data_IF_370812320895
#
_entry.id   IF_370812320895
#
_cell.length_a   1.000
_cell.length_b   1.000
_cell.length_c   1.000
_cell.angle_alpha   90.00
_cell.angle_beta   90.00
_cell.angle_gamma   90.00
#
_symmetry.space_group_name_H-M   'P 1'
#
loop_
_entity.id
_entity.type
_entity.pdbx_description
1 polymer ?
#
# COMPACT_ATOMS: atom_id res chain seq x y z
N UNK A 1 49.69 -4.85 -5.42
CA UNK A 1 49.70 -3.59 -4.82
C UNK A 1 49.50 -3.05 -5.63
N UNK A 2 48.72 -2.41 -6.67
CA UNK A 2 48.14 -1.15 -7.34
C UNK A 2 46.95 -1.93 -7.80
N UNK A 3 46.07 -0.91 -6.87
CA UNK A 3 44.69 -0.87 -7.50
C UNK A 3 43.61 0.19 -7.05
N UNK A 4 44.35 0.75 -6.39
CA UNK A 4 43.61 2.38 -5.71
C UNK A 4 43.91 3.78 -6.41
N UNK A 5 44.07 3.40 -7.73
CA UNK A 5 44.55 4.87 -8.62
C UNK A 5 43.95 4.82 -9.26
N UNK A 6 42.57 3.68 -10.00
CA UNK A 6 41.33 3.86 -10.87
C UNK A 6 40.30 4.24 -10.22
N UNK A 7 39.94 4.47 -9.20
CA UNK A 7 38.89 4.86 -8.61
C UNK A 7 38.75 6.70 -8.09
N UNK A 8 39.49 7.56 -8.48
CA UNK A 8 40.20 8.61 -8.65
C UNK A 8 39.68 9.41 -9.83
N UNK A 9 40.12 8.34 -10.94
CA UNK A 9 39.69 8.78 -12.13
C UNK A 9 38.37 9.38 -12.68
N UNK A 10 37.44 8.14 -12.16
CA UNK A 10 35.80 8.53 -12.10
C UNK A 10 35.39 9.86 -11.52
N UNK A 11 35.75 9.91 -10.68
CA UNK A 11 35.04 11.52 -10.26
C UNK A 11 35.32 12.64 -10.71
N UNK A 12 36.63 12.95 -11.26
CA UNK A 12 36.83 13.54 -12.21
C UNK A 12 36.42 13.94 -13.05
N UNK A 13 35.43 13.44 -13.82
CA UNK A 13 34.67 13.03 -14.96
C UNK A 13 33.36 13.29 -14.74
N UNK A 14 32.48 13.91 -13.79
CA UNK A 14 32.09 14.06 -12.99
C UNK A 14 31.54 15.59 -13.19
N UNK A 15 32.16 16.34 -13.03
CA UNK A 15 32.95 17.55 -13.07
C UNK A 15 32.04 18.28 -14.01
N UNK A 16 31.99 17.75 -15.98
CA UNK A 16 32.28 18.31 -16.73
C UNK A 16 30.37 18.20 -17.16
N UNK A 17 29.35 17.94 -16.67
CA UNK A 17 28.08 18.13 -16.43
C UNK A 17 27.52 19.31 -16.08
N UNK A 18 28.17 20.09 -15.11
CA UNK A 18 27.35 21.24 -15.20
C UNK A 18 26.74 21.22 -14.12
N UNK A 19 26.74 20.08 -13.61
CA UNK A 19 25.83 19.36 -11.66
C UNK A 19 26.82 20.40 -10.70
N UNK A 20 26.18 21.57 -10.48
CA UNK A 20 26.48 22.80 -9.35
C UNK A 20 26.55 21.61 -8.12
N UNK A 21 27.60 21.24 -7.54
CA UNK A 21 27.63 20.65 -5.99
C UNK A 21 27.20 21.80 -5.08
N UNK A 22 25.91 21.55 -5.17
CA UNK A 22 25.32 22.44 -4.40
C UNK A 22 25.68 22.16 -3.02
N UNK A 23 26.09 23.52 -1.97
CA UNK A 23 26.35 22.99 -0.69
C UNK A 23 25.18 22.08 0.40
N UNK A 24 25.50 20.52 0.18
CA UNK A 24 24.62 19.81 1.29
C UNK A 24 24.82 20.24 2.65
N UNK A 25 23.64 20.69 3.24
CA UNK A 25 23.94 21.02 4.63
C UNK A 25 24.77 19.75 5.44
N UNK A 26 26.01 20.68 6.69
CA UNK A 26 26.25 19.59 7.18
C UNK A 26 25.41 18.41 8.08
N UNK A 27 24.10 18.69 8.13
CA UNK A 27 22.68 17.80 8.94
C UNK A 27 22.61 16.82 8.34
N UNK A 28 22.46 16.00 9.75
CA UNK A 28 22.09 14.13 8.85
C UNK A 28 20.76 14.61 8.40
N UNK A 29 19.72 13.64 7.20
CA UNK A 29 18.71 13.70 6.88
C UNK A 29 17.70 13.86 7.88
N UNK A 30 17.76 12.74 8.34
CA UNK A 30 16.79 12.34 9.33
C UNK A 30 16.07 13.47 10.52
N UNK A 31 17.89 14.09 10.66
CA UNK A 31 17.66 15.08 11.88
C UNK A 31 17.00 16.40 10.93
N UNK A 32 17.30 16.77 9.40
CA UNK A 32 16.03 17.98 8.73
C UNK A 32 14.67 17.08 8.48
N UNK A 33 14.16 16.13 8.84
CA UNK A 33 13.06 15.68 8.32
C UNK A 33 12.34 15.56 9.69
N UNK A 34 12.95 15.59 10.76
CA UNK A 34 12.32 15.30 12.00
C UNK A 34 12.06 17.11 12.67
N UNK A 35 12.64 17.98 11.91
CA UNK A 35 12.66 19.30 12.37
C UNK A 35 11.63 19.70 11.67
N UNK A 36 11.86 19.25 10.18
CA UNK A 36 10.36 20.06 9.28
C UNK A 36 8.76 19.30 9.46
N UNK A 37 9.08 18.03 9.92
CA UNK A 37 8.06 17.44 10.65
C UNK A 37 7.55 17.99 11.93
N UNK A 38 8.52 18.55 12.89
CA UNK A 38 7.45 19.06 13.89
C UNK A 38 7.23 19.79 13.96
N UNK A 39 7.85 21.14 12.93
CA UNK A 39 7.12 22.59 13.07
C UNK A 39 5.71 22.57 12.04
N UNK A 40 5.59 21.41 11.18
CA UNK A 40 4.19 21.05 10.07
C UNK A 40 3.31 20.42 11.40
N UNK A 41 3.70 19.21 12.22
CA UNK A 41 3.02 19.17 13.26
C UNK A 41 2.36 20.14 14.11
N UNK A 42 2.93 21.36 14.68
CA UNK A 42 2.07 22.04 15.30
C UNK A 42 1.38 22.86 15.23
N UNK A 43 1.08 22.89 13.42
CA UNK A 43 0.26 23.89 12.84
C UNK A 43 -0.62 23.01 12.83
N UNK A 44 -1.08 21.54 13.04
CA UNK A 44 -2.44 21.20 13.08
C UNK A 44 -3.09 21.43 14.09
N UNK A 45 -4.33 21.55 14.02
CA UNK A 45 -5.27 22.49 14.92
C UNK A 45 -6.18 20.76 15.30
N UNK A 46 -6.70 20.10 14.65
CA UNK A 46 -7.52 18.98 15.10
C UNK A 46 -6.59 17.73 15.08
N UNK A 47 -7.74 17.17 16.33
CA UNK A 47 -7.29 15.27 16.38
C UNK A 47 -6.99 14.48 15.34
N UNK A 48 -7.58 14.48 14.81
CA UNK A 48 -7.93 13.78 13.25
C UNK A 48 -6.49 13.87 12.56
N UNK A 49 -6.03 15.33 12.48
CA UNK A 49 -4.62 15.75 11.74
C UNK A 49 -4.03 15.04 12.34
N UNK A 50 -3.47 15.43 13.50
CA UNK A 50 -2.84 14.59 14.02
C UNK A 50 -2.31 13.18 14.36
N UNK A 51 -3.64 12.65 14.17
CA UNK A 51 -3.77 11.15 14.30
C UNK A 51 -2.82 10.44 13.27
N UNK A 52 -3.30 10.97 12.09
CA UNK A 52 -3.00 10.88 10.75
C UNK A 52 -1.57 11.07 10.44
N UNK A 53 -0.83 12.53 10.44
CA UNK A 53 -0.09 12.71 10.61
C UNK A 53 1.49 11.72 11.91
N UNK A 54 0.65 11.84 12.99
CA UNK A 54 1.13 9.97 13.55
C UNK A 54 1.65 8.77 12.92
N UNK A 55 0.38 8.78 12.40
CA UNK A 55 0.78 7.79 10.64
C UNK A 55 1.46 7.49 9.77
N UNK A 56 2.09 8.68 9.09
CA UNK A 56 2.76 9.00 8.29
C UNK A 56 4.19 9.22 8.90
N UNK A 57 4.37 9.83 9.72
CA UNK A 57 5.49 9.66 10.70
C UNK A 57 5.94 8.34 10.87
N UNK A 58 4.95 7.52 11.69
CA UNK A 58 5.50 5.99 11.62
C UNK A 58 6.17 5.61 10.58
N UNK A 59 5.53 5.62 9.76
CA UNK A 59 5.96 5.04 8.55
C UNK A 59 7.13 5.37 7.67
N UNK A 60 7.30 6.90 7.74
CA UNK A 60 8.70 7.23 7.25
C UNK A 60 10.02 7.39 8.05
N UNK A 61 9.49 6.32 9.07
CA UNK A 61 10.37 6.07 10.10
C UNK A 61 10.82 7.37 11.17
N UNK A 62 9.93 8.69 10.94
CA UNK A 62 10.40 9.81 11.31
C UNK A 62 9.52 9.90 12.75
N UNK A 63 10.12 10.38 13.53
CA UNK A 63 8.95 10.43 15.41
C UNK A 63 8.39 11.71 15.71
N UNK A 64 7.10 12.04 15.26
CA UNK A 64 6.48 12.98 16.00
C UNK A 64 6.70 13.01 17.55
N UNK A 65 6.16 12.07 18.32
CA UNK A 65 5.63 12.04 19.64
C UNK A 65 6.50 10.54 20.48
N UNK A 66 7.06 9.78 19.82
CA UNK A 66 7.23 8.88 20.53
C UNK A 66 8.91 8.77 20.76
N UNK A 67 9.93 9.56 20.04
CA UNK A 67 11.24 9.72 20.26
C UNK A 67 11.65 10.75 19.64
N UNK A 68 11.34 12.07 20.52
CA UNK A 68 11.69 13.59 20.02
C UNK A 68 13.26 13.06 19.93
N UNK A 69 14.05 14.19 18.86
CA UNK A 69 15.18 14.99 19.28
C UNK A 69 14.32 16.15 20.44
N UNK A 70 15.15 15.29 22.06
CA UNK A 70 14.53 16.27 23.18
C UNK A 70 14.57 17.25 23.22
N UNK A 71 13.76 17.94 23.58
CA UNK A 71 13.81 19.36 23.30
C UNK A 71 15.38 20.41 24.35
N UNK A 72 15.85 19.31 25.09
CA UNK A 72 17.40 19.38 24.40
C UNK A 72 18.65 19.46 23.42
N UNK A 73 18.18 18.20 22.86
CA UNK A 73 18.84 18.07 21.33
C UNK A 73 18.82 19.29 20.51
N UNK A 74 17.28 19.32 20.64
CA UNK A 74 16.85 20.85 19.88
C UNK A 74 17.40 22.26 19.63
N UNK A 75 17.58 22.34 21.19
CA UNK A 75 18.02 23.82 21.70
C UNK A 75 19.36 23.69 21.42
N UNK A 76 20.09 22.57 22.04
CA UNK A 76 21.26 22.64 21.76
C UNK A 76 21.97 22.45 20.57
N UNK A 77 21.10 21.96 19.29
CA UNK A 77 22.08 21.60 18.28
C UNK A 77 22.04 23.13 17.37
N UNK A 78 21.23 24.25 17.83
CA UNK A 78 20.90 25.39 16.95
C UNK A 78 22.02 26.83 17.84
N UNK A 79 22.47 26.15 19.23
CA UNK A 79 23.07 27.07 20.22
C UNK A 79 24.50 27.15 20.28
N UNK A 80 25.80 28.26 19.49
CA UNK A 80 26.59 28.88 19.63
C UNK A 80 27.19 28.07 21.00
N UNK A 81 28.21 27.67 21.04
CA UNK A 81 29.47 27.00 22.14
C UNK A 81 28.87 26.17 22.76
N UNK A 82 27.98 25.48 22.24
CA UNK A 82 27.05 23.52 22.52
C UNK A 82 28.23 22.41 21.31
N UNK A 83 29.19 22.89 20.81
CA UNK A 83 29.85 22.37 19.67
C UNK A 83 29.95 20.56 19.85
N UNK A 84 30.18 20.32 21.17
CA UNK A 84 29.91 18.72 21.47
C UNK A 84 28.49 18.21 21.38
N UNK A 85 28.41 19.28 22.39
CA UNK A 85 26.32 18.15 22.48
C UNK A 85 26.06 18.44 20.79
N UNK A 86 26.19 19.35 19.95
CA UNK A 86 26.14 19.20 18.73
C UNK A 86 26.58 18.07 17.44
N UNK A 87 28.12 18.27 17.93
CA UNK A 87 28.31 16.85 17.02
C UNK A 87 28.11 15.29 17.80
N UNK A 88 27.24 15.33 19.04
CA UNK A 88 26.75 13.62 19.62
C UNK A 88 25.49 14.00 18.74
N UNK A 89 24.62 15.00 18.58
CA UNK A 89 23.21 14.71 18.38
C UNK A 89 23.54 14.14 16.33
N UNK A 90 24.88 15.08 16.02
CA UNK A 90 25.10 14.78 14.32
C UNK A 90 25.40 13.45 14.25
N UNK A 91 26.42 12.69 14.82
CA UNK A 91 26.33 11.42 15.31
C UNK A 91 25.58 10.16 15.18
N UNK A 92 24.41 10.43 16.30
CA UNK A 92 23.57 9.57 16.88
C UNK A 92 22.23 9.98 15.10
N UNK A 93 22.42 10.76 14.73
CA UNK A 93 21.51 10.62 13.60
C UNK A 93 21.54 10.11 12.27
N UNK A 94 23.08 10.39 12.58
CA UNK A 94 23.79 9.66 10.76
C UNK A 94 24.07 8.22 11.09
N UNK A 95 23.98 7.66 12.26
CA UNK A 95 24.44 6.25 12.55
C UNK A 95 22.91 5.23 12.31
N UNK A 96 21.79 6.15 12.56
CA UNK A 96 20.39 5.92 12.42
C UNK A 96 20.14 6.04 10.78
N UNK A 97 20.49 6.85 10.17
CA UNK A 97 20.45 6.88 8.76
C UNK A 97 21.41 5.91 8.21
N UNK A 98 22.28 5.76 8.80
CA UNK A 98 23.14 4.63 8.17
C UNK A 98 22.36 3.23 8.08
N UNK A 99 21.95 2.83 9.72
CA UNK A 99 21.19 1.99 9.37
C UNK A 99 20.33 1.71 8.98
N UNK A 100 19.14 2.83 8.65
CA UNK A 100 17.99 2.68 7.56
C UNK A 100 18.04 2.54 6.05
N UNK A 101 19.37 3.44 5.50
CA UNK A 101 19.95 2.94 4.22
C UNK A 101 20.11 1.17 4.32
N UNK A 102 20.89 0.57 5.47
CA UNK A 102 21.56 -0.63 4.95
C UNK A 102 20.82 -1.72 5.03
N UNK A 103 19.55 -1.04 5.48
CA UNK A 103 17.84 -1.94 5.61
C UNK A 103 17.23 -1.93 4.37
N UNK A 104 17.57 -0.90 3.71
CA UNK A 104 17.02 -0.39 2.32
C UNK A 104 15.80 0.25 2.50
N UNK A 105 15.34 0.94 3.81
CA UNK A 105 14.13 1.25 3.77
C UNK A 105 14.08 2.87 3.93
N UNK A 106 14.90 3.62 3.31
CA UNK A 106 15.30 4.75 3.28
C UNK A 106 15.21 5.37 1.60
N UNK A 107 14.02 4.73 1.25
CA UNK A 107 13.58 5.32 0.17
C UNK A 107 11.89 6.13 0.25
N UNK A 108 11.98 7.82 0.20
CA UNK A 108 10.72 8.34 0.68
C UNK A 108 9.56 7.56 -0.06
N UNK A 109 9.85 7.75 -1.45
CA UNK A 109 8.68 7.22 -2.72
C UNK A 109 8.16 5.83 -2.03
N UNK A 110 9.42 4.99 -1.98
CA UNK A 110 9.00 3.90 -0.88
C UNK A 110 8.27 3.67 0.11
N UNK A 111 8.61 4.31 0.98
CA UNK A 111 7.89 4.55 2.20
C UNK A 111 6.34 5.50 2.22
N UNK A 112 6.30 6.27 1.28
CA UNK A 112 4.81 7.01 1.06
C UNK A 112 4.17 5.38 0.38
N UNK A 113 4.54 4.77 -0.87
CA UNK A 113 3.86 3.42 -1.36
C UNK A 113 3.26 2.64 -0.08
N UNK A 114 4.31 2.40 0.81
CA UNK A 114 4.23 1.47 1.96
C UNK A 114 3.20 2.32 3.02
N UNK A 115 3.57 3.42 3.24
CA UNK A 115 1.84 3.95 3.73
C UNK A 115 0.91 4.02 3.53
N UNK A 116 0.56 3.82 2.25
CA UNK A 116 -0.62 3.62 1.68
C UNK A 116 -0.76 2.34 1.47
N UNK A 117 -0.11 1.93 1.02
CA UNK A 117 -0.46 0.05 0.89
C UNK A 117 -0.78 -0.77 2.43
N UNK A 118 0.53 -0.41 3.37
CA UNK A 118 0.22 -1.28 4.22
C UNK A 118 -0.04 -0.57 5.48
N UNK A 119 0.12 0.25 5.90
CA UNK A 119 -0.61 0.80 7.01
C UNK A 119 -2.00 1.41 6.87
N UNK A 120 -2.24 1.87 5.71
CA UNK A 120 -3.61 2.31 5.64
C UNK A 120 -4.45 0.42 5.73
N UNK A 121 -4.27 -0.21 5.05
CA UNK A 121 -5.12 -1.44 4.82
C UNK A 121 -4.78 -2.48 6.28
N UNK A 122 -3.78 -2.98 6.38
CA UNK A 122 -3.28 -3.88 7.43
C UNK A 122 -3.58 -2.72 8.94
N UNK A 123 -2.30 -2.41 9.27
CA UNK A 123 -2.32 -2.05 10.53
C UNK A 123 -2.97 -0.69 11.28
N UNK A 124 -3.62 0.26 10.79
CA UNK A 124 -4.10 1.27 10.98
C UNK A 124 -5.68 1.17 9.88
N UNK A 125 -6.88 0.84 9.54
CA UNK A 125 -7.85 0.35 8.79
C UNK A 125 -8.13 1.72 8.52
N UNK A 126 -8.32 2.78 7.45
CA UNK A 126 -9.26 4.12 7.58
C UNK A 126 -10.22 3.41 7.02
N UNK A 127 -11.21 3.26 7.62
CA UNK A 127 -13.17 3.14 7.46
C UNK A 127 -13.53 4.14 6.64
N UNK A 128 -12.75 5.31 6.50
CA UNK A 128 -13.78 6.77 6.06
C UNK A 128 -12.98 6.59 4.58
N UNK A 129 -13.77 7.45 3.13
CA UNK A 129 -13.68 7.85 2.24
C UNK A 129 -13.08 9.39 2.58
N UNK A 130 -13.41 9.75 3.52
CA UNK A 130 -12.79 11.65 4.26
C UNK A 130 -11.67 11.36 4.69
N UNK A 131 -11.25 9.92 5.65
CA UNK A 131 -9.82 9.84 6.18
C UNK A 131 -9.09 9.70 4.91
N UNK A 132 -9.65 8.54 4.41
CA UNK A 132 -8.72 8.66 3.18
C UNK A 132 -7.94 9.28 2.38
N UNK A 133 -9.39 10.36 2.05
CA UNK A 133 -9.31 11.64 1.16
C UNK A 133 -7.78 13.30 2.07
N UNK A 134 -8.47 12.89 3.20
CA UNK A 134 -7.51 13.82 4.23
C UNK A 134 -6.37 13.36 4.70
N UNK A 135 -5.59 11.95 4.91
CA UNK A 135 -4.66 11.19 4.50
C UNK A 135 -3.97 11.54 3.39
N UNK A 136 -4.34 11.78 2.28
CA UNK A 136 -3.61 12.13 1.34
C UNK A 136 -3.23 13.71 1.19
N UNK A 137 -4.29 14.42 1.45
CA UNK A 137 -4.02 15.91 1.57
C UNK A 137 -3.14 16.40 2.52
N UNK A 138 -2.81 15.71 3.92
CA UNK A 138 -2.10 15.64 4.66
C UNK A 138 -0.39 15.57 4.33
N UNK A 139 -0.38 14.01 3.63
CA UNK A 139 0.95 13.66 3.05
C UNK A 139 1.21 14.89 1.81
N UNK A 140 0.62 15.32 0.96
CA UNK A 140 0.98 16.54 0.27
C UNK A 140 1.52 17.81 0.92
N UNK A 141 0.59 17.96 1.89
CA UNK A 141 1.10 19.26 3.03
C UNK A 141 2.19 18.82 3.31
N UNK A 142 2.52 17.50 3.99
CA UNK A 142 3.71 17.50 4.58
C UNK A 142 4.88 17.54 3.84
N UNK A 143 4.78 17.00 2.40
CA UNK A 143 5.69 16.50 1.20
C UNK A 143 6.30 17.97 1.25
N UNK A 144 5.07 19.22 0.85
CA UNK A 144 5.28 20.41 0.55
C UNK A 144 6.00 20.93 1.63
N UNK A 145 6.03 21.28 3.06
CA UNK A 145 6.54 21.23 3.72
C UNK A 145 8.11 21.26 3.71
N UNK A 146 8.05 19.48 3.80
CA UNK A 146 9.42 19.19 3.89
C UNK A 146 10.65 19.59 2.42
N UNK A 147 10.11 20.02 1.46
CA UNK A 147 10.75 20.58 0.25
C UNK A 147 10.79 21.92 0.37
N UNK A 148 9.67 23.05 0.97
CA UNK A 148 10.21 24.01 1.57
C UNK A 148 11.42 24.47 2.24
N UNK A 149 11.53 23.30 3.02
CA UNK A 149 12.57 23.20 3.97
C UNK A 149 13.90 22.80 3.92
N UNK A 150 13.90 22.71 2.77
CA UNK A 150 15.66 22.44 1.78
C UNK A 150 15.51 20.99 1.98
N UNK A 151 14.54 19.62 2.42
CA UNK A 151 14.86 18.42 2.08
C UNK A 151 14.94 17.90 0.65
N UNK A 152 16.52 17.76 0.32
CA UNK A 152 16.52 17.85 -1.20
C UNK A 152 16.42 16.23 -1.83
N UNK A 153 16.42 15.37 -0.65
CA UNK A 153 16.26 14.16 -0.87
C UNK A 153 14.61 13.81 -1.49
N UNK A 154 13.77 14.50 -0.50
CA UNK A 154 12.36 14.54 -0.93
C UNK A 154 11.82 16.37 -2.03
N UNK A 155 12.81 16.48 -2.50
CA UNK A 155 12.35 17.67 -3.45
C UNK A 155 13.17 17.31 -4.45
N UNK A 156 14.02 16.59 -5.01
CA UNK A 156 14.33 15.58 -6.01
C UNK A 156 13.68 14.50 -6.52
N UNK A 157 12.61 13.99 -5.48
CA UNK A 157 11.75 12.80 -5.50
C UNK A 157 10.24 13.52 -5.65
N UNK A 158 9.89 14.48 -5.37
CA UNK A 158 8.42 15.76 -5.51
C UNK A 158 7.63 14.89 -6.54
N UNK A 159 8.08 15.01 -7.73
CA UNK A 159 6.89 14.52 -8.49
C UNK A 159 6.55 13.22 -8.62
N UNK A 160 7.33 12.41 -8.07
CA UNK A 160 7.02 11.17 -7.82
C UNK A 160 6.24 10.74 -6.84
N UNK A 161 6.65 11.24 -5.62
CA UNK A 161 5.96 11.28 -4.40
C UNK A 161 4.42 11.86 -4.93
N UNK A 162 4.07 13.10 -5.59
CA UNK A 162 2.78 13.33 -6.03
C UNK A 162 2.37 12.69 -6.70
N UNK A 163 2.63 11.84 -7.67
CA UNK A 163 1.65 10.67 -8.60
C UNK A 163 1.48 9.47 -7.68
N UNK A 164 2.61 9.37 -6.47
CA UNK A 164 1.77 8.20 -5.94
C UNK A 164 0.81 8.63 -5.01
N UNK A 165 0.70 10.21 -4.44
CA UNK A 165 -0.47 10.37 -4.07
C UNK A 165 -1.53 10.66 -4.49
N UNK A 166 -1.38 10.56 -5.80
CA UNK A 166 -2.74 10.72 -6.94
C UNK A 166 -3.41 9.44 -7.33
N UNK A 167 -2.62 8.72 -7.61
CA UNK A 167 -2.59 6.81 -7.85
C UNK A 167 -3.25 6.52 -6.54
N UNK A 168 -2.52 6.71 -5.42
CA UNK A 168 -3.49 6.39 -4.14
C UNK A 168 -4.57 6.95 -4.30
N UNK A 169 -4.50 8.13 -3.78
CA UNK A 169 -6.62 8.52 -3.44
C UNK A 169 -7.32 7.53 -4.32
N UNK A 170 -6.95 7.49 -5.47
CA UNK A 170 -8.10 6.61 -6.49
C UNK A 170 -8.03 5.28 -6.41
N UNK A 171 -6.94 4.49 -6.62
CA UNK A 171 -6.80 3.09 -6.17
C UNK A 171 -7.40 2.61 -4.74
N UNK A 172 -7.03 3.20 -3.55
CA UNK A 172 -6.90 2.82 -2.10
C UNK A 172 -8.99 2.77 -1.93
N UNK A 173 -9.36 3.77 -2.40
CA UNK A 173 -11.08 3.37 -2.45
C UNK A 173 -11.64 2.21 -3.44
N UNK A 174 -10.79 1.85 -4.36
CA UNK A 174 -11.18 0.83 -5.00
C UNK A 174 -10.78 -0.51 -4.90
N UNK A 175 -9.80 -0.70 -3.82
CA UNK A 175 -9.20 -1.91 -2.83
C UNK A 175 -10.06 -2.12 -1.94
N UNK A 176 -10.06 -0.86 -1.26
CA UNK A 176 -11.28 -1.21 -0.01
C UNK A 176 -12.56 -1.14 -0.73
N UNK A 177 -13.38 -1.12 -1.62
CA UNK A 177 -14.86 -1.32 -2.32
C UNK A 177 -14.77 -3.02 -3.16
N UNK A 178 -13.51 -3.26 -3.42
CA UNK A 178 -13.20 -4.56 -3.82
C UNK A 178 -12.93 -5.51 -2.61
N UNK A 179 -12.30 -5.02 -1.27
CA UNK A 179 -12.81 -5.73 -0.02
C UNK A 179 -13.72 -5.88 0.68
N UNK A 180 -14.96 -5.81 0.08
CA UNK A 180 -16.33 -5.96 0.47
C UNK A 180 -17.04 -7.06 -0.78
N UNK A 181 -16.56 -6.59 -1.89
CA UNK A 181 -17.07 -7.31 -2.97
C UNK A 181 -16.83 -8.62 -3.33
N UNK A 182 -15.29 -8.72 -3.06
CA UNK A 182 -14.70 -9.95 -3.46
C UNK A 182 -15.00 -11.40 -2.98
N UNK A 183 -14.82 -12.20 -3.52
CA UNK A 183 -14.49 -12.72 -4.75
C UNK A 183 -16.02 -12.45 -6.18
N UNK A 184 -16.82 -12.01 -5.31
CA UNK A 184 -18.11 -11.64 -6.16
C UNK A 184 -19.08 -13.02 -6.01
N UNK A 185 -20.84 -12.73 -6.55
CA UNK A 185 -21.36 -13.80 -6.49
C UNK A 185 -20.95 -14.84 -7.38
N UNK A 186 -20.13 -15.07 -8.59
CA UNK A 186 -20.35 -15.89 -9.51
C UNK A 186 -19.50 -16.74 -8.73
N UNK A 187 -17.90 -16.10 -8.04
CA UNK A 187 -16.68 -16.73 -7.80
C UNK A 187 -17.59 -17.88 -6.21
N UNK A 188 -17.82 -17.31 -5.81
CA UNK A 188 -18.37 -17.78 -4.68
C UNK A 188 -19.51 -18.56 -5.15
N UNK A 189 -20.57 -19.05 -6.18
CA UNK A 189 -21.06 -19.49 -6.79
C UNK A 189 -20.53 -21.01 -6.73
N UNK A 190 -19.42 -20.89 -7.75
CA UNK A 190 -18.44 -21.64 -8.26
C UNK A 190 -18.10 -22.26 -6.70
N UNK A 191 -17.37 -21.69 -6.41
CA UNK A 191 -16.89 -22.70 -4.63
C UNK A 191 -17.78 -23.34 -3.93
N UNK A 192 -19.15 -22.66 -3.88
CA UNK A 192 -20.56 -23.46 -3.58
C UNK A 192 -20.71 -24.45 -4.30
N UNK A 193 -20.82 -24.43 -5.62
CA UNK A 193 -21.36 -25.81 -6.03
C UNK A 193 -20.08 -27.12 -6.23
N UNK A 194 -18.94 -26.28 -6.74
CA UNK A 194 -17.60 -27.45 -7.13
C UNK A 194 -16.92 -27.90 -6.51
N UNK A 195 -17.20 -26.99 -5.01
CA UNK A 195 -16.18 -27.36 -3.49
C UNK A 195 -14.78 -26.45 -3.62
N UNK A 196 -14.96 -25.39 -2.93
CA UNK A 196 -13.49 -24.69 -2.02
C UNK A 196 -13.93 -24.55 -0.87
N UNK A 197 -13.58 -23.94 0.39
CA UNK A 197 -13.46 -23.57 1.67
C UNK A 197 -14.71 -22.28 2.03
N UNK A 198 -14.40 -21.36 0.50
CA UNK A 198 -14.87 -20.06 0.71
C UNK A 198 -14.48 -19.26 1.68
N UNK A 199 -13.41 -18.38 1.12
CA UNK A 199 -13.18 -17.58 2.70
C UNK A 199 -12.69 -16.00 2.16
N UNK A 200 -13.95 -15.39 2.86
CA UNK A 200 -13.90 -13.67 2.46
C UNK A 200 -12.36 -13.15 3.11
N UNK A 201 -12.48 -12.00 2.54
CA UNK A 201 -11.18 -11.19 2.49
C UNK A 201 -11.10 -11.13 4.39
N UNK A 202 -9.40 -11.21 4.64
CA UNK A 202 -9.27 -11.63 6.11
C UNK A 202 -9.33 -9.86 6.50
N UNK A 203 -9.79 -8.58 6.13
CA UNK A 203 -9.71 -7.80 7.01
C UNK A 203 -10.56 -7.44 7.97
N UNK A 204 -11.67 -8.40 7.94
CA UNK A 204 -12.79 -8.15 8.91
C UNK A 204 -12.38 -9.56 10.46
N UNK A 205 -11.61 -10.57 10.03
CA UNK A 205 -11.75 -11.38 11.03
C UNK A 205 -10.14 -10.85 12.04
N UNK A 206 -9.73 -10.18 11.45
CA UNK A 206 -7.97 -9.99 12.35
C UNK A 206 -7.76 -8.36 12.58
N UNK A 207 -9.16 -7.68 12.14
CA UNK A 207 -8.89 -6.34 12.46
C UNK A 207 -8.60 -6.20 14.30
N UNK A 208 -7.99 -5.06 14.98
CA UNK A 208 -7.62 -5.52 15.86
C UNK A 208 -9.32 -4.61 16.45
N UNK A 209 -8.57 -5.21 17.99
CA UNK A 209 -10.22 -5.01 18.53
C UNK A 209 -10.61 -3.56 18.63
N UNK A 210 -9.66 -2.31 18.35
CA UNK A 210 -10.02 -0.98 18.51
C UNK A 210 -10.43 -0.71 17.56
N UNK A 211 -9.92 -1.11 16.36
CA UNK A 211 -11.03 -1.17 14.93
C UNK A 211 -11.51 -1.53 14.56
N UNK A 212 -11.98 -2.90 15.27
CA UNK A 212 -13.80 -2.85 15.75
C UNK A 212 -14.29 -1.91 16.47
N UNK A 213 -13.95 -1.68 17.36
CA UNK A 213 -14.72 -0.51 18.41
C UNK A 213 -14.79 0.74 17.69
N UNK A 214 -13.89 0.96 16.76
CA UNK A 214 -14.31 2.69 16.08
C UNK A 214 -14.88 2.50 15.16
N UNK A 215 -15.75 1.25 14.52
CA UNK A 215 -16.52 0.77 13.77
C UNK A 215 -18.01 1.60 14.49
N UNK A 216 -18.34 2.94 13.93
CA UNK A 216 -20.12 3.41 14.88
C UNK A 216 -20.99 2.45 14.99
N UNK A 217 -20.61 1.83 16.53
CA UNK A 217 -21.50 1.21 16.84
C UNK A 217 -23.24 2.38 17.23
N UNK A 218 -23.30 1.92 15.68
CA UNK A 218 -25.03 2.73 15.15
C UNK A 218 -25.99 2.23 16.50
N UNK A 219 -26.74 2.72 17.30
CA UNK A 219 -27.54 2.07 17.80
C UNK A 219 -29.11 2.96 17.14
N UNK A 220 -29.23 2.91 16.01
CA UNK A 220 -30.20 2.97 15.33
C UNK A 220 -29.68 2.35 14.11
N UNK A 221 -28.78 1.98 13.60
CA UNK A 221 -29.42 0.83 12.12
C UNK A 221 -28.59 -0.56 12.19
N UNK A 222 -29.54 -1.11 12.34
CA UNK A 222 -29.80 -2.81 12.41
C UNK A 222 -29.72 -2.85 10.64
N UNK A 223 -28.94 -1.83 9.99
CA UNK A 223 -29.11 -2.22 8.21
C UNK A 223 -28.18 -1.27 7.50
N UNK A 224 -27.37 -0.58 7.98
CA UNK A 224 -25.97 -0.10 7.02
C UNK A 224 -24.62 0.59 7.44
N UNK A 225 -24.18 -1.00 7.43
CA UNK A 225 -22.65 0.07 7.40
C UNK A 225 -22.04 -1.49 7.40
N UNK A 226 -21.81 -1.95 6.19
CA UNK A 226 -20.22 -2.68 5.32
C UNK A 226 -20.85 -4.14 5.51
N UNK A 227 -21.28 -4.45 6.06
CA UNK A 227 -21.80 -5.98 5.70
C UNK A 227 -22.57 -5.95 4.41
N UNK A 228 -22.15 -6.60 3.22
CA UNK A 228 -22.67 -6.70 1.90
C UNK A 228 -24.01 -7.50 2.34
N UNK A 229 -25.07 -6.92 2.26
CA UNK A 229 -25.95 -7.70 2.19
C UNK A 229 -26.44 -9.07 1.36
N UNK A 230 -25.54 -9.64 1.33
CA UNK A 230 -24.99 -10.94 0.39
C UNK A 230 -25.55 -11.99 1.38
N UNK A 231 -26.63 -12.00 1.95
CA UNK A 231 -27.33 -13.47 2.09
C UNK A 231 -26.37 -14.67 2.10
N UNK A 232 -25.96 -15.59 2.46
CA UNK A 232 -25.64 -16.86 2.00
C UNK A 232 -25.79 -17.53 0.54
N UNK A 233 -25.90 -17.46 -0.08
CA UNK A 233 -26.00 -17.39 -1.90
C UNK A 233 -26.66 -19.21 -1.57
N UNK A 234 -27.95 -19.23 -1.86
CA UNK A 234 -28.83 -21.14 -1.52
C UNK A 234 -27.82 -21.67 -3.46
N UNK A 235 -28.30 -22.91 -2.70
CA UNK A 235 -27.59 -23.64 -3.82
C UNK A 235 -28.65 -23.24 -5.47
N UNK A 236 -29.78 -23.09 -4.92
CA UNK A 236 -30.15 -22.82 -6.29
C UNK A 236 -29.83 -21.52 -6.49
N UNK A 237 -29.74 -20.32 -6.71
CA UNK A 237 -29.78 -18.86 -6.44
C UNK A 237 -27.92 -19.17 -7.05
N UNK A 238 -27.02 -20.21 -6.64
CA UNK A 238 -25.68 -20.26 -7.07
C UNK A 238 -25.56 -21.22 -8.69
N UNK A 239 -26.97 -22.49 -8.52
CA UNK A 239 -27.22 -23.22 -9.81
C UNK A 239 -27.42 -22.47 -11.10
N UNK A 240 -28.18 -20.79 -10.82
CA UNK A 240 -28.90 -19.75 -11.93
C UNK A 240 -27.43 -19.07 -11.86
N UNK A 241 -27.24 -18.80 -11.08
CA UNK A 241 -25.60 -18.16 -11.59
C UNK A 241 -24.37 -18.31 -11.95
N UNK A 242 -24.66 -19.83 -12.34
CA UNK A 242 -23.12 -20.45 -12.91
C UNK A 242 -24.00 -21.07 -14.42
N UNK A 243 -25.05 -21.26 -14.34
CA UNK A 243 -26.20 -22.62 -15.34
C UNK A 243 -25.61 -22.16 -17.16
N UNK A 244 -25.07 -20.64 -17.51
CA UNK A 244 -24.99 -20.00 -18.53
C UNK A 244 -23.10 -20.36 -18.53
N UNK A 245 -23.01 -20.58 -17.85
CA UNK A 245 -21.08 -20.31 -17.87
C UNK A 245 -20.21 -21.50 -17.92
N UNK A 246 -20.33 -22.27 -16.54
CA UNK A 246 -20.10 -23.47 -16.28
C UNK A 246 -20.89 -24.89 -16.84
N UNK A 247 -21.05 -25.90 -17.13
CA UNK A 247 -21.64 -26.85 -16.67
C UNK A 247 -21.66 -28.09 -15.38
N UNK A 248 -22.83 -28.31 -15.13
CA UNK A 248 -23.03 -28.17 -13.65
C UNK A 248 -22.61 -29.65 -13.04
N UNK A 249 -21.94 -30.42 -14.17
CA UNK A 249 -21.18 -31.55 -14.17
C UNK A 249 -19.62 -31.41 -13.73
N UNK A 250 -19.02 -30.10 -13.95
CA UNK A 250 -17.84 -29.79 -14.17
C UNK A 250 -17.26 -30.29 -13.03
N UNK A 251 -16.46 -31.03 -12.63
CA UNK A 251 -15.22 -31.34 -11.18
C UNK A 251 -14.41 -30.26 -11.34
N UNK A 252 -14.08 -29.91 -9.78
CA UNK A 252 -12.49 -28.91 -10.17
C UNK A 252 -11.59 -29.47 -8.81
N UNK A 253 -10.72 -28.90 -9.60
CA UNK A 253 -8.86 -28.96 -8.99
C UNK A 253 -8.74 -27.66 -8.12
N UNK A 254 -8.08 -28.12 -6.78
CA UNK A 254 -7.31 -27.26 -5.93
C UNK A 254 -6.01 -26.77 -6.71
N UNK A 255 -6.16 -25.27 -7.19
CA UNK A 255 -4.69 -24.81 -7.76
C UNK A 255 -3.46 -24.55 -6.70
N UNK A 256 -3.95 -24.23 -5.38
CA UNK A 256 -3.00 -23.48 -4.57
C UNK A 256 -3.69 -21.66 -4.37
N UNK A 257 -2.44 -21.41 -3.84
CA UNK A 257 -2.56 -19.93 -3.43
C UNK A 257 -2.05 -19.16 -4.03
N UNK A 258 -2.30 -18.02 -4.86
CA UNK A 258 -1.04 -17.13 -5.70
C UNK A 258 -1.42 -15.92 -5.61
N UNK A 259 -0.49 -14.89 -6.10
CA UNK A 259 -0.77 -13.81 -6.30
C UNK A 259 -1.01 -13.52 -7.46
N UNK A 260 -2.25 -12.69 -7.57
CA UNK A 260 -2.72 -12.57 -9.67
C UNK A 260 -2.63 -10.84 -9.54
N UNK A 261 -1.61 -10.88 -10.71
CA UNK A 261 -1.86 -9.43 -11.14
C UNK A 261 -2.58 -8.97 -11.90
N UNK A 262 -3.68 -8.04 -12.08
CA UNK A 262 -4.46 -7.82 -13.32
C UNK A 262 -3.89 -7.18 -14.33
N UNK A 263 -4.03 -7.97 -15.51
CA UNK A 263 -3.13 -6.90 -16.92
C UNK A 263 -4.17 -6.63 -17.86
N UNK A 264 -5.68 -6.62 -17.53
CA UNK A 264 -6.62 -6.28 -18.39
C UNK A 264 -7.67 -6.33 -17.84
N UNK A 265 -8.65 -5.63 -18.17
CA UNK A 265 -10.49 -5.53 -17.88
C UNK A 265 -10.77 -5.49 -19.38
N UNK A 266 -11.65 -6.52 -19.29
CA UNK A 266 -12.33 -6.77 -20.55
C UNK A 266 -13.82 -5.94 -20.62
N UNK A 267 -14.79 -5.85 -21.56
CA UNK A 267 -15.76 -5.01 -21.46
C UNK A 267 -16.42 -6.51 -21.32
N UNK A 268 -17.79 -6.11 -20.77
CA UNK A 268 -19.33 -7.49 -20.52
C UNK A 268 -19.37 -7.71 -22.32
N UNK A 269 -19.27 -8.50 -22.92
CA UNK A 269 -19.34 -8.48 -23.90
C UNK A 269 -20.97 -9.42 -24.40
N UNK A 270 -21.19 -10.10 -23.12
CA UNK A 270 -22.13 -11.31 -23.76
C UNK A 270 -23.49 -10.43 -21.93
N UNK A 271 -24.57 -11.68 -22.48
CA UNK A 271 -25.45 -11.48 -21.36
C UNK A 271 -25.83 -12.04 -20.48
N UNK A 272 -24.42 -12.80 -20.30
CA UNK A 272 -24.12 -13.30 -18.20
C UNK A 272 -24.24 -11.88 -17.71
N UNK A 273 -23.62 -10.73 -17.87
CA UNK A 273 -23.16 -9.45 -17.04
C UNK A 273 -21.73 -10.10 -16.29
N UNK A 274 -21.06 -10.84 -16.89
CA UNK A 274 -19.92 -10.97 -16.35
C UNK A 274 -19.09 -10.39 -17.68
N UNK A 275 -17.60 -9.66 -16.70
CA UNK A 275 -16.87 -8.90 -17.07
C UNK A 275 -15.16 -9.98 -17.12
N UNK A 276 -14.79 -10.75 -18.23
CA UNK A 276 -13.69 -11.00 -18.36
C UNK A 276 -12.38 -10.51 -17.85
N UNK A 277 -11.55 -10.58 -17.00
CA UNK A 277 -10.12 -10.22 -16.31
C UNK A 277 -9.26 -10.92 -16.47
N UNK A 278 -8.53 -9.97 -17.27
CA UNK A 278 -7.13 -11.24 -17.64
C UNK A 278 -6.20 -11.21 -15.95
N UNK A 279 -5.67 -11.84 -15.98
CA UNK A 279 -4.64 -11.93 -14.86
C UNK A 279 -3.56 -12.90 -14.94
N UNK A 280 -1.83 -12.60 -14.40
CA UNK A 280 -1.36 -13.12 -14.50
C UNK A 280 -0.73 -13.84 -13.03
N UNK A 281 -0.04 -14.94 -12.97
CA UNK A 281 0.51 -15.08 -11.30
C UNK A 281 1.46 -14.22 -11.67
N UNK A 282 2.13 -13.09 -10.40
CA UNK A 282 3.16 -12.46 -9.87
C UNK A 282 4.29 -13.55 -9.11
N UNK A 283 5.17 -13.35 -9.60
CA UNK A 283 6.29 -14.01 -8.38
C UNK A 283 6.82 -12.92 -7.42
N UNK A 284 6.73 -12.53 -6.13
CA UNK A 284 6.48 -11.41 -5.69
C UNK A 284 8.56 -11.51 -5.37
N UNK A 285 9.10 -12.42 -4.92
CA UNK A 285 10.32 -12.71 -4.82
C UNK A 285 11.10 -12.14 -6.03
N UNK A 286 10.66 -12.58 -6.95
CA UNK A 286 11.48 -12.20 -8.42
C UNK A 286 10.80 -10.61 -9.01
N UNK A 287 9.92 -10.52 -8.16
CA UNK A 287 8.83 -8.85 -8.75
C UNK A 287 8.66 -9.13 -10.77
N UNK A 288 8.23 -10.27 -10.67
CA UNK A 288 7.92 -10.40 -11.96
C UNK A 288 6.63 -11.63 -12.30
N UNK A 289 6.23 -11.28 -13.43
CA UNK A 289 4.97 -12.38 -14.01
C UNK A 289 5.30 -13.73 -14.43
N UNK A 290 4.86 -14.66 -14.51
CA UNK A 290 5.36 -15.65 -14.38
C UNK A 290 3.94 -16.61 -15.37
N UNK A 291 4.04 -17.63 -15.99
CA UNK A 291 3.40 -18.34 -16.71
C UNK A 291 2.25 -17.44 -17.62
N UNK A 292 1.54 -18.22 -18.51
CA UNK A 292 0.17 -17.66 -19.24
C UNK A 292 -1.05 -16.67 -18.38
N UNK A 293 -1.30 -15.66 -18.96
CA UNK A 293 -2.53 -15.04 -18.44
C UNK A 293 -3.60 -16.08 -18.64
N UNK A 294 -4.15 -15.86 -17.43
CA UNK A 294 -5.61 -16.37 -17.13
C UNK A 294 -6.65 -15.82 -17.10
N UNK A 295 -7.63 -16.03 -17.71
CA UNK A 295 -9.08 -15.39 -17.64
C UNK A 295 -9.92 -15.93 -16.23
N UNK A 296 -10.40 -14.58 -15.87
CA UNK A 296 -11.39 -14.91 -14.61
C UNK A 296 -12.35 -14.07 -14.86
N UNK A 297 -13.87 -14.64 -14.31
CA UNK A 297 -15.00 -14.02 -14.94
C UNK A 297 -15.53 -13.19 -13.49
N UNK A 298 -16.01 -11.83 -13.67
CA UNK A 298 -16.21 -11.07 -12.29
C UNK A 298 -17.92 -10.82 -12.84
N UNK A 299 -18.59 -9.90 -11.76
CA UNK A 299 -19.37 -9.17 -11.60
C UNK A 299 -19.35 -7.89 -12.40
N UNK A 300 -20.63 -6.88 -13.33
CA UNK A 300 -19.27 -5.74 -14.15
C UNK A 300 -19.06 -4.40 -12.47
N UNK A 301 -20.35 -4.88 -11.82
CA UNK A 301 -19.76 -3.97 -10.45
C UNK A 301 -18.22 -4.65 -9.74
N UNK A 302 -17.66 -5.92 -9.50
CA UNK A 302 -16.70 -6.02 -9.10
C UNK A 302 -15.70 -5.24 -9.89
N UNK A 303 -15.19 -5.82 -11.46
CA UNK A 303 -14.40 -5.65 -12.37
C UNK A 303 -14.36 -3.93 -12.61
N UNK A 304 -15.41 -2.82 -12.41
CA UNK A 304 -15.15 -1.54 -12.27
C UNK A 304 -14.39 -0.90 -11.11
N UNK A 305 -14.39 -1.38 -10.04
CA UNK A 305 -13.86 -1.81 -8.59
C UNK A 305 -12.44 -2.21 -9.43
N UNK A 306 -11.40 -2.73 -9.85
CA UNK A 306 -10.94 -3.24 -10.32
C UNK A 306 -9.70 -2.35 -11.02
N UNK A 307 -8.28 -2.35 -10.85
CA UNK A 307 -7.38 -1.73 -11.90
C UNK A 307 -6.14 -2.53 -12.56
N UNK A 308 -6.13 -2.14 -13.37
CA UNK A 308 -4.87 -2.87 -13.99
C UNK A 308 -3.23 -2.78 -12.94
N UNK A 309 -2.55 -3.17 -12.88
CA UNK A 309 -1.90 -3.74 -11.75
C UNK A 309 -2.25 -3.93 -10.38
N UNK A 310 -3.06 -4.07 -10.05
CA UNK A 310 -4.04 -4.69 -8.41
C UNK A 310 -3.34 -6.04 -8.62
N UNK A 311 -2.58 -6.63 -7.57
CA UNK A 311 -2.43 -7.75 -7.11
C UNK A 311 -3.19 -8.52 -6.27
N UNK A 312 -3.70 -9.46 -6.68
CA UNK A 312 -4.86 -10.40 -5.66
C UNK A 312 -4.42 -11.56 -4.88
N UNK A 313 -4.34 -11.55 -3.68
CA UNK A 313 -3.70 -12.81 -2.91
C UNK A 313 -4.74 -13.53 -2.69
N UNK A 314 -5.11 -15.04 -3.81
CA UNK A 314 -6.14 -15.48 -3.79
C UNK A 314 -5.58 -17.15 -3.97
N UNK A 315 -6.58 -17.84 -3.69
CA UNK A 315 -6.84 -19.53 -3.82
C UNK A 315 -7.47 -19.39 -4.93
N UNK A 316 -6.98 -20.74 -5.79
CA UNK A 316 -7.35 -20.82 -7.58
C UNK A 316 -7.63 -22.15 -7.43
N UNK A 317 -8.67 -22.35 -7.74
CA UNK A 317 -9.87 -23.65 -8.45
C UNK A 317 -9.45 -23.33 -10.13
N UNK A 318 -9.39 -24.97 -10.56
CA UNK A 318 -9.59 -25.09 -11.78
C UNK A 318 -10.80 -25.92 -12.17
N UNK A 319 -11.56 -25.74 -13.29
CA UNK A 319 -12.70 -26.84 -13.46
C UNK A 319 -11.78 -27.65 -14.73
N UNK A 320 -12.49 -28.82 -15.01
CA UNK A 320 -12.08 -29.67 -15.93
C UNK A 320 -12.64 -29.08 -17.00
N UNK A 321 -13.51 -27.81 -17.26
CA UNK A 321 -14.12 -27.10 -18.36
C UNK A 321 -13.02 -26.70 -18.74
N UNK A 322 -11.68 -26.27 -18.12
CA UNK A 322 -10.59 -25.22 -18.08
C UNK A 322 -10.39 -23.66 -17.43
N UNK A 323 -11.96 -23.33 -17.23
CA UNK A 323 -11.85 -22.21 -16.31
C UNK A 323 -11.29 -22.59 -15.27
N UNK A 324 -11.18 -21.28 -14.65
CA UNK A 324 -10.84 -20.68 -13.18
C UNK A 324 -11.57 -20.16 -12.49
N UNK A 325 -11.68 -19.94 -11.60
CA UNK A 325 -12.17 -19.25 -10.42
C UNK A 325 -11.54 -18.59 -9.12
N UNK A 326 -12.08 -17.78 -8.39
CA UNK A 326 -11.56 -17.69 -7.31
C UNK A 326 -12.50 -17.90 -5.93
N UNK A 327 -11.67 -18.57 -4.85
CA UNK A 327 -11.98 -19.62 -3.74
C UNK A 327 -12.28 -18.54 -2.96
N UNK A 328 -10.99 -18.52 -2.61
CA UNK A 328 -10.65 -17.17 -1.45
C UNK A 328 -9.80 -16.15 -1.61
N UNK A 329 -10.17 -15.18 -1.12
CA UNK A 329 -9.00 -13.82 -1.05
C UNK A 329 -8.80 -13.32 0.00
N UNK A 330 -7.52 -13.20 0.31
CA UNK A 330 -6.83 -12.95 1.82
C UNK A 330 -6.42 -11.30 1.71
N UNK A 331 -5.86 -10.61 0.43
CA UNK A 331 -5.72 -9.45 0.17
C UNK A 331 -5.90 -8.81 -1.18
N UNK A 332 -6.18 -7.68 -1.41
CA UNK A 332 -5.81 -7.05 -2.72
C UNK A 332 -5.26 -5.77 -2.29
N UNK A 333 -3.89 -5.42 -3.27
CA UNK A 333 -3.06 -4.58 -3.21
C UNK A 333 -2.90 -3.49 -4.25
N UNK A 334 -2.98 -2.31 -4.16
CA UNK A 334 -2.81 -1.29 -5.02
C UNK A 334 -1.54 -1.68 -6.24
N UNK A 335 -1.91 -1.04 -7.31
CA UNK A 335 -0.91 -1.12 -8.22
C UNK A 335 0.74 -0.60 -7.90
N UNK A 336 0.87 0.41 -7.10
CA UNK A 336 1.63 0.79 -6.42
C UNK A 336 2.14 0.36 -5.39
N UNK A 337 2.25 -0.76 -4.94
CA UNK A 337 2.11 -1.32 -3.67
C UNK A 337 3.63 -1.94 -3.74
N UNK A 338 4.52 -1.64 -2.79
CA UNK A 338 6.16 -2.31 -2.79
C UNK A 338 6.17 -3.65 -2.30
N UNK A 339 6.00 -4.48 -2.87
CA UNK A 339 5.85 -5.97 -2.81
C UNK A 339 7.06 -7.22 -2.31
N UNK A 340 8.06 -6.35 -2.52
CA UNK A 340 9.32 -6.38 -2.13
C UNK A 340 9.72 -6.62 -1.25
N UNK A 341 9.31 -6.40 0.13
CA UNK A 341 9.50 -6.33 1.53
C UNK A 341 8.70 -7.14 2.51
N UNK A 342 7.36 -7.65 1.93
CA UNK A 342 6.44 -8.75 2.90
C UNK A 342 7.34 -9.82 3.66
N UNK A 343 8.37 -10.38 2.81
CA UNK A 343 9.19 -11.52 3.65
C UNK A 343 10.31 -11.41 3.95
N UNK A 344 10.56 -10.00 4.82
CA UNK A 344 11.91 -9.91 5.71
C UNK A 344 11.15 -9.63 7.12
N UNK A 345 9.97 -9.75 7.54
CA UNK A 345 8.93 -9.73 9.02
C UNK A 345 8.25 -11.16 9.57
#
# INVERSE_FOLDING_TARGET
MNSSAESLQSVASLEKRGIETRHFSNDPLLFRIDLATFDFYKNLSTTNDKRLMALISRTANVNVTTRLASKRELKHYKEAGHEENTRNVRIKYRTREENLLQSGTFDPVWGLKWLLSSVVLVDSPLFGTADITRLCELATMWIGALTDAGVHEVSDSANELYDVLETGRSELMCVRALGGNLPGRFNTACSLLFGGDFKRLYVDSYAPRWATALQPMSSCADDQAGIGTNAPLSIAEARECVANVVPLDTKCRNCGSYDLRVKEIGSSSDDSGLVPVKVCVFNRQLMQEEGQALTLLFEHSVAMDMRVGFVIEATLYKLDSGQHFIDSITMVWPSYAPLDYLEVF
#
